data_IF_968273418121
#
_entry.id   IF_968273418121
#
_cell.length_a   1.000
_cell.length_b   1.000
_cell.length_c   1.000
_cell.angle_alpha   90.00
_cell.angle_beta   90.00
_cell.angle_gamma   90.00
#
_symmetry.space_group_name_H-M   'P 1'
#
loop_
_entity.id
_entity.type
_entity.pdbx_description
1 polymer ?
#
# COMPACT_ATOMS: atom_id res chain seq x y z
N UNK A 1 -20.44 -20.19 25.90
CA UNK A 1 -19.61 -19.53 26.60
C UNK A 1 -18.16 -18.91 25.95
N UNK A 2 -18.20 -18.35 24.81
CA UNK A 2 -17.20 -18.49 24.30
C UNK A 2 -16.82 -16.53 23.59
N UNK A 3 -16.63 -15.99 24.25
CA UNK A 3 -16.91 -14.33 23.94
C UNK A 3 -15.54 -14.08 24.55
N UNK A 4 -14.88 -14.40 25.47
CA UNK A 4 -13.45 -13.76 26.07
C UNK A 4 -12.27 -14.14 25.30
N UNK A 5 -12.01 -14.79 24.53
CA UNK A 5 -10.81 -14.99 23.54
C UNK A 5 -10.29 -13.98 22.22
N UNK A 6 -11.14 -13.30 21.94
CA UNK A 6 -10.67 -12.61 21.11
C UNK A 6 -10.61 -10.56 21.27
N UNK A 7 -10.56 -10.62 22.05
CA UNK A 7 -10.52 -8.93 23.15
C UNK A 7 -9.04 -8.88 23.60
N UNK A 8 -8.49 -10.18 23.54
CA UNK A 8 -6.62 -9.88 24.09
C UNK A 8 -5.62 -9.54 22.68
N UNK A 9 -6.02 -9.59 21.54
CA UNK A 9 -4.63 -9.20 20.28
C UNK A 9 -4.78 -7.61 20.05
N UNK A 10 -5.37 -6.69 20.41
CA UNK A 10 -5.30 -5.40 20.23
C UNK A 10 -4.34 -4.86 21.09
N UNK A 11 -3.97 -5.05 22.92
CA UNK A 11 -3.83 -4.28 23.39
C UNK A 11 -2.30 -4.91 23.79
N UNK A 12 -2.00 -6.09 23.15
CA UNK A 12 -0.46 -6.31 22.81
C UNK A 12 0.50 -6.19 22.06
N UNK A 13 0.39 -4.77 21.18
CA UNK A 13 1.25 -3.51 20.32
C UNK A 13 1.66 -2.40 21.64
N UNK A 14 1.48 -3.07 22.95
CA UNK A 14 1.98 -1.92 23.69
C UNK A 14 3.55 -2.73 24.17
N UNK A 15 4.75 -1.88 23.70
CA UNK A 15 5.77 -2.55 23.53
C UNK A 15 5.99 -2.34 25.16
N UNK A 16 7.16 -3.22 25.85
CA UNK A 16 7.07 -3.45 27.17
C UNK A 16 8.75 -2.15 27.97
N UNK A 17 8.46 -1.40 26.43
CA UNK A 17 9.52 -0.19 26.34
C UNK A 17 8.75 1.51 26.42
N UNK A 18 9.15 2.06 27.76
CA UNK A 18 9.40 3.07 27.86
C UNK A 18 9.17 4.17 27.18
N UNK A 19 10.17 4.34 26.21
CA UNK A 19 10.43 5.07 25.05
C UNK A 19 9.51 4.93 24.27
N UNK A 20 8.57 3.67 23.33
CA UNK A 20 7.99 3.39 22.69
C UNK A 20 6.80 3.95 23.06
N UNK A 21 6.14 3.93 24.63
CA UNK A 21 4.99 4.32 25.14
C UNK A 21 4.82 5.99 24.62
N UNK A 22 6.06 6.87 24.55
CA UNK A 22 5.64 8.18 24.45
C UNK A 22 5.05 8.41 23.31
N UNK A 23 6.13 7.97 22.11
CA UNK A 23 5.75 8.03 20.80
C UNK A 23 4.53 7.63 20.60
N UNK A 24 3.82 6.96 21.12
CA UNK A 24 2.70 5.49 20.40
C UNK A 24 1.77 7.52 21.36
N UNK A 25 1.97 7.78 21.88
CA UNK A 25 1.06 8.61 22.31
C UNK A 25 0.96 9.74 21.43
N UNK A 26 2.17 9.70 20.22
CA UNK A 26 2.01 11.32 20.23
C UNK A 26 1.30 10.71 18.52
N UNK A 27 1.05 9.51 18.39
CA UNK A 27 0.37 8.82 17.07
C UNK A 27 -1.07 8.38 17.60
N UNK A 28 -1.53 8.61 18.86
CA UNK A 28 -3.00 7.84 19.35
C UNK A 28 -3.81 8.13 18.08
N UNK A 29 -3.80 9.76 17.71
CA UNK A 29 -4.80 10.29 16.58
C UNK A 29 -4.64 9.29 15.38
N UNK A 30 -4.05 8.55 14.61
CA UNK A 30 -3.75 7.98 13.85
C UNK A 30 -4.01 6.72 13.88
N UNK A 31 -3.40 6.11 14.62
CA UNK A 31 -3.44 4.69 15.37
C UNK A 31 -4.59 4.18 15.97
N UNK A 32 -5.89 4.86 15.40
CA UNK A 32 -7.21 4.48 16.18
C UNK A 32 -6.99 2.95 16.37
N UNK A 33 -8.34 2.59 17.10
CA UNK A 33 -8.51 0.84 17.19
C UNK A 33 -9.10 0.43 15.55
N UNK A 34 -9.68 1.65 15.46
CA UNK A 34 -10.28 0.93 14.06
C UNK A 34 -9.15 1.01 12.78
N UNK A 35 -8.50 1.72 12.71
CA UNK A 35 -7.61 1.75 11.63
C UNK A 35 -6.66 1.17 11.46
N UNK A 36 -6.55 0.80 13.07
CA UNK A 36 -5.28 -0.61 13.37
C UNK A 36 -6.24 -1.99 12.75
N UNK A 37 -7.50 -2.32 13.28
CA UNK A 37 -8.50 -3.12 12.59
C UNK A 37 -8.25 -3.46 11.05
N UNK A 38 -8.13 -2.08 10.27
CA UNK A 38 -8.60 -1.84 8.64
C UNK A 38 -7.22 -2.29 8.59
N UNK A 39 -6.00 -2.13 8.76
CA UNK A 39 -4.73 -2.40 8.26
C UNK A 39 -4.55 -3.93 8.69
N UNK A 40 -4.82 -4.40 9.31
CA UNK A 40 -4.57 -6.17 10.10
C UNK A 40 -5.66 -6.47 8.66
N UNK A 41 -6.86 -6.10 8.82
CA UNK A 41 -7.42 -6.68 7.54
C UNK A 41 -6.99 -6.38 6.29
N UNK A 42 -6.40 -5.40 5.71
CA UNK A 42 -5.76 -5.81 4.95
C UNK A 42 -4.70 -6.43 4.36
N UNK A 43 -4.11 -6.36 5.54
CA UNK A 43 -2.49 -6.97 5.63
C UNK A 43 -2.90 -8.68 4.96
N UNK A 44 -3.68 -9.35 6.02
CA UNK A 44 -4.32 -10.36 5.80
C UNK A 44 -4.76 -10.89 4.58
N UNK A 45 -5.18 -10.15 3.86
CA UNK A 45 -6.40 -10.57 2.53
C UNK A 45 -4.48 -10.09 1.51
N UNK A 46 -3.90 -8.96 1.34
CA UNK A 46 -3.10 -8.82 0.35
C UNK A 46 -1.82 -9.12 0.56
N UNK A 47 -1.04 -9.30 1.90
CA UNK A 47 -0.02 -9.86 1.96
C UNK A 47 0.41 -11.25 1.59
N UNK A 48 -0.17 -12.10 1.42
CA UNK A 48 0.39 -13.52 0.29
C UNK A 48 0.49 -12.96 -1.27
N UNK A 49 -0.35 -12.15 -2.00
CA UNK A 49 -0.30 -11.84 -3.12
C UNK A 49 0.77 -10.95 -3.53
N UNK A 50 1.45 -10.02 -2.22
CA UNK A 50 2.26 -8.89 -2.33
C UNK A 50 3.64 -9.76 -2.29
N UNK A 51 3.74 -10.90 -2.09
CA UNK A 51 5.02 -11.96 -1.60
C UNK A 51 4.72 -12.37 -2.80
N UNK A 52 4.13 -12.68 -3.60
CA UNK A 52 4.04 -13.88 -4.87
C UNK A 52 4.47 -12.95 -5.99
N UNK A 53 4.31 -11.26 -6.25
CA UNK A 53 4.60 -10.80 -7.08
C UNK A 53 6.16 -10.20 -6.81
N UNK A 54 6.61 -10.42 -5.70
CA UNK A 54 8.08 -10.17 -5.14
C UNK A 54 9.01 -10.86 -5.60
N UNK A 55 8.47 -12.60 -5.79
CA UNK A 55 8.99 -13.29 -5.79
C UNK A 55 8.72 -13.33 -7.74
N UNK A 56 8.04 -13.05 -8.79
CA UNK A 56 7.87 -13.02 -9.51
C UNK A 56 9.01 -11.81 -10.35
N UNK A 57 9.38 -10.96 -9.50
CA UNK A 57 9.83 -9.76 -10.28
C UNK A 57 11.39 -10.40 -10.06
N UNK A 58 11.26 -11.21 -8.72
CA UNK A 58 12.55 -11.59 -8.85
C UNK A 58 13.34 -12.23 -10.27
N UNK A 59 12.34 -13.38 -10.51
CA UNK A 59 12.64 -14.24 -11.50
C UNK A 59 12.63 -13.44 -13.11
N UNK A 60 12.28 -12.21 -13.14
CA UNK A 60 11.83 -11.40 -14.48
C UNK A 60 13.06 -10.75 -14.34
N UNK A 61 14.05 -10.20 -13.38
CA UNK A 61 15.14 -9.76 -13.20
C UNK A 61 15.87 -10.66 -13.37
N UNK A 62 15.94 -12.15 -12.89
CA UNK A 62 17.08 -13.26 -13.24
C UNK A 62 16.72 -13.40 -14.72
N UNK A 63 15.91 -13.19 -15.81
CA UNK A 63 15.84 -13.51 -16.93
C UNK A 63 16.78 -12.26 -17.41
N UNK A 64 16.02 -11.15 -17.14
CA UNK A 64 16.84 -9.89 -17.91
C UNK A 64 17.72 -9.83 -17.50
N UNK A 65 18.76 -10.27 -16.55
CA UNK A 65 20.22 -10.33 -16.65
C UNK A 65 21.15 -11.54 -17.41
N UNK A 66 20.18 -12.30 -17.85
CA UNK A 66 20.93 -13.39 -18.51
C UNK A 66 20.43 -13.31 -20.16
N UNK A 67 20.21 -11.73 -19.63
CA UNK A 67 20.37 -11.16 -21.93
C UNK A 67 19.27 -11.15 -22.32
N UNK A 68 17.97 -11.74 -21.56
CA UNK A 68 16.35 -11.28 -21.97
C UNK A 68 16.32 -9.62 -21.96
N UNK A 69 15.47 -9.21 -23.03
CA UNK A 69 14.45 -7.89 -22.96
C UNK A 69 13.09 -8.01 -23.07
N UNK A 70 12.91 -6.88 -22.35
CA UNK A 70 11.52 -6.40 -21.77
C UNK A 70 11.08 -6.55 -23.43
N UNK A 71 9.79 -7.09 -23.38
CA UNK A 71 8.48 -6.89 -24.60
C UNK A 71 7.37 -6.64 -24.59
N UNK A 72 6.22 -6.64 -25.18
CA UNK A 72 4.93 -6.89 -25.15
C UNK A 72 4.54 -8.12 -25.36
N UNK A 73 3.51 -8.63 -24.26
CA UNK A 73 3.50 -9.84 -24.37
C UNK A 73 2.35 -10.42 -25.13
N UNK A 74 2.43 -11.80 -26.09
CA UNK A 74 1.31 -11.77 -27.02
C UNK A 74 0.25 -12.46 -26.54
N UNK A 75 0.09 -12.74 -25.36
CA UNK A 75 -0.85 -13.33 -24.19
C UNK A 75 -2.01 -11.97 -24.08
N UNK A 76 -1.68 -10.84 -24.23
CA UNK A 76 -2.39 -9.65 -23.75
C UNK A 76 -2.31 -8.57 -24.88
N UNK A 77 -2.50 -9.35 -26.59
CA UNK A 77 -2.74 -8.56 -27.37
C UNK A 77 -3.59 -7.93 -27.89
N UNK A 78 -4.87 -9.20 -27.59
CA UNK A 78 -6.67 -8.66 -27.81
C UNK A 78 -6.66 -7.64 -26.64
N UNK A 79 -6.65 -7.24 -25.48
CA UNK A 79 -6.62 -6.39 -24.53
C UNK A 79 -6.02 -4.65 -25.14
N UNK A 80 -4.73 -4.74 -26.00
CA UNK A 80 -4.31 -3.80 -27.13
C UNK A 80 -5.09 -3.37 -27.95
N UNK A 81 -5.60 -4.40 -28.67
CA UNK A 81 -6.14 -4.05 -30.04
C UNK A 81 -7.83 -3.76 -29.74
N UNK A 82 -8.43 -3.92 -28.56
CA UNK A 82 -9.74 -3.63 -28.29
C UNK A 82 -10.00 -2.00 -27.89
N UNK A 83 -11.11 -1.60 -28.43
CA UNK A 83 -11.36 -0.48 -28.29
C UNK A 83 -12.18 -0.43 -26.71
N UNK A 84 -11.24 0.25 -25.65
CA UNK A 84 -11.59 0.16 -24.41
C UNK A 84 -11.17 1.69 -23.94
N UNK A 85 -11.85 2.16 -22.59
CA UNK A 85 -11.26 3.26 -22.35
C UNK A 85 -11.74 3.02 -20.83
N UNK A 86 -10.87 3.86 -19.84
CA UNK A 86 -10.83 3.83 -18.46
C UNK A 86 -12.04 4.70 -17.97
N UNK A 87 -12.31 4.36 -17.08
CA UNK A 87 -13.56 4.68 -15.80
C UNK A 87 -13.54 6.50 -15.98
N UNK A 88 -14.78 7.21 -16.06
CA UNK A 88 -14.92 8.54 -15.73
C UNK A 88 -13.72 9.38 -15.13
N UNK A 89 -13.33 10.26 -14.92
CA UNK A 89 -12.53 10.83 -14.36
C UNK A 89 -13.09 12.14 -13.80
N UNK A 90 -12.86 12.27 -12.34
CA UNK A 90 -13.28 12.94 -11.43
C UNK A 90 -13.50 14.73 -12.21
N UNK A 91 -14.04 15.37 -12.12
CA UNK A 91 -13.49 17.18 -12.62
C UNK A 91 -12.82 17.56 -11.29
N UNK A 92 -12.39 17.29 -10.28
CA UNK A 92 -11.28 17.77 -9.43
C UNK A 92 -9.86 17.33 -9.43
N UNK A 93 -10.15 16.02 -10.67
CA UNK A 93 -8.53 15.58 -10.98
C UNK A 93 -8.29 15.61 -12.13
N UNK A 94 -9.42 16.23 -13.35
CA UNK A 94 -9.19 16.60 -14.55
C UNK A 94 -8.12 17.21 -15.62
N UNK A 95 -7.40 18.19 -14.37
CA UNK A 95 -6.55 18.86 -14.51
C UNK A 95 -5.52 18.64 -13.64
N UNK A 96 -4.44 18.55 -14.57
CA UNK A 96 -3.18 17.97 -13.64
C UNK A 96 -1.71 18.27 -14.24
N UNK A 97 -2.29 19.60 -15.68
CA UNK A 97 -1.02 20.26 -16.09
C UNK A 97 0.44 20.22 -15.01
N UNK A 98 0.22 20.42 -14.00
CA UNK A 98 1.44 20.42 -13.22
C UNK A 98 0.98 19.67 -12.20
N UNK A 99 1.98 18.77 -11.72
CA UNK A 99 2.13 18.25 -10.12
C UNK A 99 3.22 18.57 -9.63
N UNK A 100 3.28 18.76 -8.30
CA UNK A 100 4.28 19.05 -7.16
C UNK A 100 4.09 17.97 -6.26
N UNK A 101 5.63 17.28 -6.07
CA UNK A 101 6.26 16.64 -5.57
C UNK A 101 6.97 16.63 -4.09
N UNK A 102 6.93 16.29 -3.10
CA UNK A 102 7.58 16.79 -1.88
C UNK A 102 7.66 15.91 -0.53
N UNK A 103 8.20 16.00 0.29
CA UNK A 103 7.94 15.18 1.44
C UNK A 103 6.68 16.03 2.21
N UNK A 104 6.10 15.05 2.73
CA UNK A 104 4.90 14.75 4.12
C UNK A 104 5.56 15.66 5.35
N UNK A 105 6.35 16.52 4.97
CA UNK A 105 6.52 17.18 6.40
C UNK A 105 5.88 18.27 6.26
N UNK A 106 5.30 18.48 7.23
CA UNK A 106 3.94 20.06 7.86
C UNK A 106 4.18 21.33 6.66
N UNK A 107 6.04 21.53 7.11
CA UNK A 107 6.69 22.65 6.62
C UNK A 107 5.85 23.26 5.04
N UNK A 108 6.50 21.64 4.37
CA UNK A 108 6.40 21.57 3.12
C UNK A 108 5.36 21.29 2.37
N UNK A 109 4.16 20.87 3.37
CA UNK A 109 2.77 21.13 3.04
C UNK A 109 2.20 22.04 2.59
N UNK A 110 2.10 22.91 3.09
CA UNK A 110 2.03 24.71 3.16
C UNK A 110 2.82 25.03 2.11
N UNK A 111 3.94 24.98 1.47
CA UNK A 111 5.15 25.92 1.18
C UNK A 111 4.45 26.15 -0.18
N UNK A 112 4.02 27.30 -0.19
CA UNK A 112 3.88 28.34 -1.55
C UNK A 112 4.85 28.11 -2.86
#
# INVERSE_FOLDING_TARGET
>A
MSGAKKRFQIEAIVTRDAEKTWKILEFANILTRDALQFVVDLQREFRNHIKYALECRKEAKMRYNNGGLPGCDLTTKYIREEDWVCATVSSMVADQSVEMIGPVERKMIFCP
#
